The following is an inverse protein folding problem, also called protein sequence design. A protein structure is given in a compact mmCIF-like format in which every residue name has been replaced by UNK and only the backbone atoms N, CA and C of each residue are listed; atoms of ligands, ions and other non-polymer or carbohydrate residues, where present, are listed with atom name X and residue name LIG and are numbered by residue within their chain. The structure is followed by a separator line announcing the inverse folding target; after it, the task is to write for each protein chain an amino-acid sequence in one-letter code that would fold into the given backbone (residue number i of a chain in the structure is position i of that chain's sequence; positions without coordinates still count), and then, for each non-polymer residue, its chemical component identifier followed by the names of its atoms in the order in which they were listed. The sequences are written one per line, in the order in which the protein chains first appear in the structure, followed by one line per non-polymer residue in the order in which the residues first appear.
data_IF_919264366775
#
_entry.id   IF_919264366775
#
_cell.length_a   1.000
_cell.length_b   1.000
_cell.length_c   1.000
_cell.angle_alpha   90.00
_cell.angle_beta   90.00
_cell.angle_gamma   90.00
#
_symmetry.space_group_name_H-M   'P 1'
#
loop_
_entity.id
_entity.type
_entity.pdbx_description
1 polymer ?
#
# COMPACT_ATOMS: atom_id res chain seq x y z
N UNK A 1 56.81 9.05 -5.19
CA UNK A 1 55.51 9.15 -5.59
C UNK A 1 54.40 9.78 -4.64
N UNK A 2 55.13 10.24 -3.16
CA UNK A 2 54.10 10.34 -1.97
C UNK A 2 53.67 12.07 -1.68
N UNK A 3 54.38 12.95 -2.64
CA UNK A 3 54.28 14.10 -2.10
C UNK A 3 53.03 14.82 -3.13
N UNK A 4 52.17 14.08 -4.05
CA UNK A 4 51.00 14.93 -4.53
C UNK A 4 50.03 14.67 -4.46
N UNK A 5 49.78 13.60 -3.32
CA UNK A 5 48.43 13.18 -2.96
C UNK A 5 47.62 14.01 -2.21
N UNK A 6 48.98 14.30 -1.22
CA UNK A 6 48.65 15.75 0.33
C UNK A 6 48.02 16.74 -0.56
N UNK A 7 48.27 17.49 -1.84
CA UNK A 7 47.92 19.06 -2.61
C UNK A 7 46.77 18.45 -2.92
N UNK A 8 46.28 17.45 -3.43
CA UNK A 8 45.25 17.39 -3.90
C UNK A 8 44.00 17.12 -2.64
N UNK A 9 44.16 16.41 -1.21
CA UNK A 9 43.35 16.19 -0.29
C UNK A 9 43.22 17.54 0.45
N UNK A 10 44.26 18.89 0.28
CA UNK A 10 44.52 20.08 0.45
C UNK A 10 42.97 20.95 -0.03
N UNK A 11 43.38 20.47 -1.50
CA UNK A 11 42.51 21.47 -2.35
C UNK A 11 40.87 20.88 -2.05
N UNK A 12 40.78 19.61 -1.81
CA UNK A 12 39.32 19.59 -1.63
C UNK A 12 38.63 20.12 -0.21
N UNK A 13 39.39 20.29 0.80
CA UNK A 13 39.33 20.66 2.16
C UNK A 13 38.72 21.85 2.33
N UNK A 14 39.75 22.48 1.11
CA UNK A 14 39.77 24.25 1.00
C UNK A 14 38.54 24.86 0.52
N UNK A 15 38.65 23.86 -0.78
CA UNK A 15 36.87 23.67 -1.64
C UNK A 15 35.46 23.74 -0.72
N UNK A 16 35.18 22.50 -0.12
CA UNK A 16 34.46 21.84 0.89
C UNK A 16 34.02 23.37 2.25
N UNK A 17 35.28 23.95 2.55
CA UNK A 17 35.00 25.03 3.86
C UNK A 17 34.74 26.43 2.83
N UNK A 18 34.85 26.17 1.19
CA UNK A 18 34.62 27.63 1.25
C UNK A 18 32.76 27.28 0.56
N UNK A 19 32.86 26.17 0.05
CA UNK A 19 31.21 26.07 -0.23
C UNK A 19 30.05 25.95 0.93
N UNK A 20 30.93 25.18 1.96
CA UNK A 20 30.11 25.75 3.76
C UNK A 20 30.13 27.20 3.76
N UNK A 21 31.05 28.11 3.90
CA UNK A 21 31.06 29.25 4.08
C UNK A 21 29.47 30.20 3.01
N UNK A 22 29.71 29.92 2.07
CA UNK A 22 28.88 30.68 0.95
C UNK A 22 27.12 30.20 1.13
N UNK A 23 27.14 28.89 1.58
CA UNK A 23 25.42 28.52 2.39
C UNK A 23 25.04 28.88 3.73
N UNK A 24 26.12 29.05 4.52
CA UNK A 24 25.58 29.94 5.69
C UNK A 24 25.87 31.56 5.29
N UNK A 25 26.49 31.98 4.49
CA UNK A 25 26.11 33.31 4.30
C UNK A 25 24.69 33.82 3.50
N UNK A 26 24.53 32.89 2.48
CA UNK A 26 23.30 32.83 1.94
C UNK A 26 21.78 32.18 2.91
N UNK A 27 21.70 32.03 3.98
CA UNK A 27 21.14 31.58 5.10
C UNK A 27 20.92 33.05 5.74
N UNK A 28 21.80 33.58 6.10
CA UNK A 28 22.03 34.69 7.04
C UNK A 28 21.06 35.75 6.30
N UNK A 29 21.58 35.92 4.75
CA UNK A 29 20.94 37.05 3.79
C UNK A 29 19.58 36.81 3.72
N UNK A 30 19.07 35.67 3.57
CA UNK A 30 17.49 35.00 3.79
C UNK A 30 16.55 35.50 4.76
N UNK A 31 17.70 35.37 6.16
CA UNK A 31 16.92 35.56 7.23
C UNK A 31 16.94 37.61 7.52
N UNK A 32 17.63 38.02 7.00
CA UNK A 32 17.49 39.77 7.30
C UNK A 32 16.21 39.87 5.89
N UNK A 33 15.93 39.17 5.32
CA UNK A 33 14.80 39.83 4.58
C UNK A 33 13.68 39.67 5.04
N UNK A 34 13.90 38.36 5.73
CA UNK A 34 12.12 37.80 6.06
C UNK A 34 11.08 38.85 7.24
N UNK A 35 12.29 39.62 8.27
CA UNK A 35 12.09 40.63 9.14
C UNK A 35 11.15 42.07 8.21
N UNK A 36 11.18 42.11 7.24
CA UNK A 36 10.78 43.71 6.72
C UNK A 36 8.86 43.72 5.65
N UNK A 37 9.03 42.43 5.65
CA UNK A 37 7.46 43.24 4.44
C UNK A 37 6.29 42.33 5.12
N UNK A 38 5.68 43.72 5.14
CA UNK A 38 4.49 43.52 5.95
C UNK A 38 3.20 43.92 5.42
N UNK A 39 1.82 43.96 6.55
CA UNK A 39 1.16 43.79 6.21
C UNK A 39 0.08 44.57 4.92
N UNK A 40 -1.05 43.95 3.86
CA UNK A 40 -1.53 44.96 3.47
C UNK A 40 -3.06 43.96 2.72
N UNK A 41 -4.48 44.51 3.12
CA UNK A 41 -4.97 43.58 1.89
C UNK A 41 -6.23 42.69 1.62
N UNK A 42 -7.44 43.28 2.12
CA UNK A 42 -8.88 42.49 2.00
C UNK A 42 -9.20 42.71 0.76
N UNK A 43 -10.28 41.85 0.48
CA UNK A 43 -11.49 42.15 -0.69
C UNK A 43 -10.85 41.36 -2.29
N UNK A 44 -11.64 40.84 -2.48
CA UNK A 44 -12.76 40.52 -3.56
C UNK A 44 -12.44 40.02 -5.08
N UNK A 45 -13.25 38.94 -5.86
CA UNK A 45 -14.87 38.98 -6.25
C UNK A 45 -15.02 37.70 -6.35
N UNK A 46 -16.58 37.04 -6.15
CA UNK A 46 -16.65 36.10 -6.80
C UNK A 46 -17.31 36.00 -8.68
N UNK A 47 -17.80 34.95 -8.46
CA UNK A 47 -19.01 34.79 -9.52
C UNK A 47 -18.13 34.38 -10.96
N UNK A 48 -18.54 33.18 -11.77
CA UNK A 48 -19.46 33.13 -12.58
C UNK A 48 -19.63 31.55 -13.32
N UNK A 49 -20.64 31.21 -12.72
CA UNK A 49 -21.22 29.77 -13.18
C UNK A 49 -22.60 29.92 -14.41
N UNK A 50 -21.85 29.31 -15.44
CA UNK A 50 -22.89 28.38 -15.99
C UNK A 50 -22.87 27.82 -17.62
N UNK A 51 -23.72 26.41 -18.01
CA UNK A 51 -22.49 25.07 -19.10
C UNK A 51 -23.64 25.13 -19.82
N UNK A 52 -22.80 24.40 -20.59
CA UNK A 52 -23.55 23.83 -22.08
C UNK A 52 -23.65 22.55 -21.85
N UNK A 53 -24.61 21.83 -23.01
CA UNK A 53 -25.13 20.61 -22.98
C UNK A 53 -24.77 19.92 -24.13
N UNK A 54 -24.90 18.48 -24.12
CA UNK A 54 -24.99 17.21 -24.73
C UNK A 54 -26.00 16.96 -25.82
N UNK A 55 -25.83 16.49 -26.68
CA UNK A 55 -26.78 15.79 -27.64
C UNK A 55 -26.87 13.89 -27.29
N UNK A 56 -28.21 13.62 -27.85
CA UNK A 56 -28.59 12.12 -27.52
C UNK A 56 -28.25 11.35 -28.60
N UNK A 57 -28.26 10.20 -28.89
CA UNK A 57 -28.67 9.22 -30.06
C UNK A 57 -29.10 7.49 -29.34
N UNK A 58 -29.66 7.26 -29.71
CA UNK A 58 -30.85 6.01 -29.48
C UNK A 58 -30.53 4.55 -29.87
N UNK A 59 -31.06 3.28 -29.33
CA UNK A 59 -30.91 2.25 -29.04
C UNK A 59 -30.81 1.18 -30.05
N UNK A 60 -30.64 -0.36 -29.68
CA UNK A 60 -30.88 -1.15 -30.65
C UNK A 60 -29.99 -2.42 -29.80
N UNK A 61 -30.76 -3.24 -29.76
CA UNK A 61 -30.87 -4.99 -28.89
C UNK A 61 -31.18 -5.94 -29.82
N UNK A 62 -31.12 -7.43 -29.85
CA UNK A 62 -30.91 -8.41 -28.90
C UNK A 62 -29.79 -9.36 -28.97
N UNK A 63 -28.82 -9.44 -27.99
CA UNK A 63 -28.59 -11.19 -27.87
C UNK A 63 -27.96 -11.62 -26.36
N UNK A 64 -28.06 -12.83 -25.97
CA UNK A 64 -27.19 -12.74 -24.75
C UNK A 64 -25.83 -13.28 -24.77
N UNK A 65 -24.92 -12.92 -23.81
CA UNK A 65 -23.65 -13.68 -23.35
C UNK A 65 -23.55 -12.78 -21.63
N UNK A 66 -22.23 -12.97 -21.14
CA UNK A 66 -22.44 -13.06 -19.77
C UNK A 66 -22.47 -11.64 -19.02
N UNK A 67 -23.03 -11.52 -17.61
CA UNK A 67 -23.33 -9.76 -17.36
C UNK A 67 -21.49 -9.45 -17.29
N UNK A 68 -21.68 -8.33 -17.93
CA UNK A 68 -20.53 -7.24 -18.00
C UNK A 68 -20.87 -6.29 -16.91
N UNK A 69 -20.96 -5.75 -16.20
CA UNK A 69 -20.93 -4.32 -15.35
C UNK A 69 -20.58 -3.46 -16.04
N UNK A 70 -21.31 -2.69 -16.98
CA UNK A 70 -21.23 -1.75 -18.40
C UNK A 70 -21.87 -0.07 -17.63
N UNK A 71 -21.49 -0.24 -16.14
CA UNK A 71 -21.46 0.77 -15.96
C UNK A 71 -21.11 0.98 -14.38
N UNK A 72 -20.14 2.27 -13.84
CA UNK A 72 -19.88 2.53 -12.63
C UNK A 72 -21.09 2.91 -11.64
N UNK A 73 -22.55 3.37 -12.66
CA UNK A 73 -23.85 3.80 -12.07
C UNK A 73 -24.58 2.83 -11.92
N UNK A 74 -24.19 1.69 -12.03
CA UNK A 74 -24.76 0.44 -11.72
C UNK A 74 -24.52 -0.36 -10.56
N UNK A 75 -23.62 -0.40 -10.53
CA UNK A 75 -22.61 -0.61 -9.09
C UNK A 75 -22.99 0.08 -7.87
N UNK A 76 -22.77 1.76 -8.36
CA UNK A 76 -23.10 2.73 -7.09
C UNK A 76 -24.38 2.26 -6.77
N UNK A 77 -25.36 1.88 -7.36
CA UNK A 77 -26.80 1.94 -7.24
C UNK A 77 -27.11 0.66 -6.46
N UNK A 78 -26.33 -0.73 -6.74
CA UNK A 78 -26.46 -1.40 -5.99
C UNK A 78 -25.71 -1.44 -4.67
N UNK A 79 -24.75 -0.30 -4.75
CA UNK A 79 -24.15 -0.27 -3.09
C UNK A 79 -24.93 0.92 -2.15
N UNK A 80 -26.08 1.79 -2.84
CA UNK A 80 -26.46 2.58 -2.54
C UNK A 80 -28.04 1.41 -1.86
N UNK A 81 -28.21 0.61 -2.42
CA UNK A 81 -29.23 -0.05 -1.77
C UNK A 81 -29.00 -0.98 -0.88
N UNK A 82 -27.63 -1.42 -0.63
CA UNK A 82 -27.51 -2.62 0.04
C UNK A 82 -26.98 -1.22 1.68
N UNK A 83 -26.71 -0.06 1.18
CA UNK A 83 -26.97 1.24 2.19
C UNK A 83 -27.98 1.49 2.81
N UNK A 84 -29.19 1.17 2.02
CA UNK A 84 -30.71 1.83 2.47
C UNK A 84 -31.83 0.16 3.39
N UNK A 85 -31.10 -0.67 3.06
CA UNK A 85 -31.18 -1.76 3.65
C UNK A 85 -30.46 -1.82 4.88
N UNK A 86 -29.25 -1.33 5.06
CA UNK A 86 -28.66 -1.53 6.32
C UNK A 86 -29.06 -0.21 7.32
N UNK A 87 -29.86 0.87 7.16
CA UNK A 87 -29.73 2.20 7.72
C UNK A 87 -31.42 2.02 8.34
N UNK A 88 -32.34 1.23 7.27
CA UNK A 88 -33.71 1.27 7.42
C UNK A 88 -34.29 0.47 8.83
N UNK A 89 -33.53 0.29 9.40
CA UNK A 89 -33.68 -0.22 10.84
C UNK A 89 -33.38 0.47 12.34
N UNK A 90 -34.11 1.61 12.17
CA UNK A 90 -33.93 2.68 13.61
C UNK A 90 -35.47 3.29 13.64
N UNK A 91 -36.23 2.40 14.30
CA UNK A 91 -36.58 3.43 16.13
C UNK A 91 -37.22 2.41 16.90
N UNK A 92 -37.24 3.01 18.15
CA UNK A 92 -37.70 2.72 19.35
C UNK A 92 -37.23 1.36 19.77
N UNK A 93 -36.04 2.00 20.77
CA UNK A 93 -35.42 0.65 22.00
C UNK A 93 -36.50 0.47 23.15
N UNK A 94 -36.28 -0.78 23.44
CA UNK A 94 -35.48 -1.54 24.73
C UNK A 94 -34.82 -2.32 24.69
N UNK A 95 -33.87 -1.79 26.13
CA UNK A 95 -32.68 -2.89 26.45
C UNK A 95 -32.48 -4.38 25.71
N UNK A 96 -31.36 -4.25 24.61
CA UNK A 96 -31.27 -5.43 24.39
C UNK A 96 -29.63 -5.95 24.61
N UNK A 97 -29.91 -7.08 25.23
CA UNK A 97 -28.55 -8.19 25.31
C UNK A 97 -27.92 -8.67 23.96
N UNK A 98 -26.56 -8.59 24.11
CA UNK A 98 -25.97 -8.75 22.99
C UNK A 98 -26.52 -8.20 21.39
N UNK A 99 -25.35 -7.24 21.09
CA UNK A 99 -25.80 -7.36 19.61
C UNK A 99 -24.83 -8.51 19.01
N UNK A 100 -25.77 -8.90 18.09
CA UNK A 100 -25.90 -10.08 16.94
C UNK A 100 -24.20 -9.34 16.64
N UNK A 101 -23.07 -10.93 16.56
CA UNK A 101 -21.75 -10.33 15.73
C UNK A 101 -22.26 -10.20 14.19
N UNK A 102 -21.76 -9.29 13.35
CA UNK A 102 -21.96 -8.40 12.12
C UNK A 102 -21.96 -10.29 11.27
N UNK A 103 -22.66 -10.44 10.85
CA UNK A 103 -22.40 -12.06 9.67
C UNK A 103 -20.97 -12.24 8.90
N UNK A 104 -20.48 -12.96 8.97
CA UNK A 104 -19.22 -12.86 8.37
C UNK A 104 -19.67 -13.12 6.94
N UNK A 105 -19.33 -12.15 6.30
CA UNK A 105 -19.62 -12.29 4.49
C UNK A 105 -18.76 -13.13 3.83
N UNK A 106 -19.79 -13.82 2.87
CA UNK A 106 -18.84 -15.20 2.38
C UNK A 106 -18.08 -15.26 1.26
N UNK A 107 -16.65 -15.06 1.67
CA UNK A 107 -15.92 -14.63 0.57
C UNK A 107 -14.67 -15.84 0.96
N UNK A 108 -13.87 -15.84 -0.63
CA UNK A 108 -12.80 -16.66 -0.70
C UNK A 108 -11.65 -16.05 -1.13
N UNK A 109 -10.52 -16.83 -1.14
CA UNK A 109 -9.57 -16.19 -1.70
C UNK A 109 -9.39 -16.04 -3.06
N UNK A 110 -10.23 -16.05 -4.30
CA UNK A 110 -10.52 -15.41 -5.21
C UNK A 110 -11.33 -14.02 -5.43
N UNK A 111 -11.39 -13.99 -4.10
CA UNK A 111 -12.16 -12.48 -3.79
C UNK A 111 -11.50 -11.54 -3.72
N UNK A 112 -9.95 -11.77 -2.85
CA UNK A 112 -9.00 -11.25 -2.71
C UNK A 112 -7.77 -11.07 -4.14
N UNK A 113 -7.74 -9.75 -4.12
CA UNK A 113 -6.64 -9.24 -4.96
C UNK A 113 -5.29 -9.28 -4.66
N UNK A 114 -4.24 -9.63 -4.64
CA UNK A 114 -2.87 -9.56 -3.60
C UNK A 114 -1.90 -9.34 -5.10
N UNK A 115 -1.45 -8.18 -4.50
CA UNK A 115 -0.69 -7.34 -5.00
C UNK A 115 0.63 -7.39 -4.75
N UNK A 116 1.27 -8.00 -5.24
CA UNK A 116 3.61 -8.01 -5.17
C UNK A 116 3.87 -6.73 -5.63
N UNK A 117 4.56 -6.40 -5.21
CA UNK A 117 5.57 -5.25 -5.63
C UNK A 117 6.65 -5.27 -5.50
N UNK A 118 7.33 -5.29 -6.83
CA UNK A 118 8.92 -5.83 -6.94
C UNK A 118 9.55 -4.73 -7.81
N UNK A 119 10.98 -5.60 -7.90
CA UNK A 119 11.48 -5.02 -9.34
C UNK A 119 12.60 -5.93 -9.69
N UNK A 120 13.47 -5.68 -11.42
CA UNK A 120 13.86 -6.70 -12.01
C UNK A 120 14.46 -7.24 -11.39
N UNK A 121 15.69 -6.01 -9.85
CA UNK A 121 17.22 -6.73 -9.17
C UNK A 121 16.46 -7.59 -8.63
N UNK A 122 15.17 -7.87 -7.82
CA UNK A 122 14.64 -8.68 -6.62
C UNK A 122 13.97 -9.97 -7.02
N UNK A 123 13.74 -9.96 -8.51
CA UNK A 123 13.12 -11.21 -8.84
C UNK A 123 13.70 -12.67 -8.40
N UNK A 124 15.31 -13.02 -8.23
CA UNK A 124 16.11 -14.02 -8.23
C UNK A 124 16.33 -13.63 -6.22
N UNK A 125 16.52 -12.90 -5.95
CA UNK A 125 17.16 -12.93 -4.85
C UNK A 125 16.03 -12.86 -3.97
N UNK A 126 14.97 -12.08 -3.77
CA UNK A 126 13.43 -12.09 -3.09
C UNK A 126 12.25 -12.98 -3.42
N UNK A 127 11.90 -12.82 -5.11
CA UNK A 127 10.70 -12.88 -5.52
C UNK A 127 10.67 -14.72 -5.81
N UNK A 128 11.89 -15.10 -5.70
CA UNK A 128 11.88 -16.38 -6.00
C UNK A 128 11.28 -17.47 -4.71
N UNK A 129 11.94 -16.82 -3.85
CA UNK A 129 11.73 -17.65 -2.25
C UNK A 129 10.26 -17.23 -2.37
N UNK A 130 9.48 -16.32 -2.74
CA UNK A 130 8.05 -15.76 -2.35
C UNK A 130 7.23 -17.03 -3.20
N UNK A 131 7.62 -17.55 -4.78
CA UNK A 131 7.14 -18.53 -4.94
C UNK A 131 7.34 -19.86 -4.63
N UNK A 132 8.34 -19.71 -4.00
CA UNK A 132 8.77 -21.22 -3.41
C UNK A 132 8.09 -21.40 -2.12
N UNK A 133 7.79 -20.14 -1.74
CA UNK A 133 6.71 -20.21 -0.47
C UNK A 133 5.21 -20.40 -0.48
N UNK A 134 4.89 -19.23 0.01
CA UNK A 134 3.47 -18.43 0.33
C UNK A 134 2.65 -18.10 -0.82
N UNK A 135 3.20 -17.90 -2.31
CA UNK A 135 2.79 -17.69 -3.44
C UNK A 135 2.30 -19.45 -4.47
N UNK A 136 3.17 -20.07 -3.51
CA UNK A 136 2.38 -21.27 -4.39
C UNK A 136 1.64 -22.03 -3.78
N UNK A 137 0.74 -21.37 -3.03
CA UNK A 137 -0.64 -21.81 -2.63
C UNK A 137 -1.71 -21.12 -3.09
N UNK A 138 -1.33 -19.92 -3.92
CA UNK A 138 -2.20 -19.01 -4.63
C UNK A 138 -1.62 -18.54 -5.69
N UNK A 139 -1.05 -19.47 -6.15
CA UNK A 139 -0.19 -18.58 -7.72
C UNK A 139 -0.89 -17.94 -8.32
N UNK A 140 -2.27 -18.39 -8.50
CA UNK A 140 -3.06 -18.30 -9.71
C UNK A 140 -3.70 -16.56 -9.46
N UNK A 141 -3.77 -16.32 -8.10
CA UNK A 141 -4.42 -15.27 -7.68
C UNK A 141 -3.78 -14.16 -6.83
N UNK A 142 -2.12 -14.51 -6.99
CA UNK A 142 -1.36 -13.02 -7.02
C UNK A 142 -0.45 -12.67 -8.23
N UNK A 143 -0.70 -11.35 -7.89
CA UNK A 143 -0.22 -10.80 -8.65
C UNK A 143 0.99 -9.37 -8.14
N UNK A 144 2.23 -9.92 -9.55
CA UNK A 144 3.56 -9.24 -9.23
C UNK A 144 3.61 -7.86 -10.23
N UNK A 145 4.01 -7.01 -9.72
CA UNK A 145 3.90 -6.18 -10.11
C UNK A 145 5.50 -5.53 -10.49
N UNK A 146 6.25 -5.25 -11.41
CA UNK A 146 7.49 -5.13 -11.52
C UNK A 146 8.22 -4.27 -12.37
N UNK A 147 8.96 -3.60 -12.47
CA UNK A 147 9.83 -2.73 -13.91
C UNK A 147 10.55 -3.29 -14.63
N UNK A 148 10.65 -4.63 -15.07
CA UNK A 148 11.14 -5.33 -16.28
C UNK A 148 10.71 -6.32 -16.65
N UNK A 149 10.81 -6.72 -18.01
CA UNK A 149 10.36 -8.42 -18.40
C UNK A 149 11.39 -9.41 -17.73
N UNK A 150 11.24 -10.62 -17.77
CA UNK A 150 11.61 -12.34 -17.34
C UNK A 150 10.73 -13.21 -17.50
N UNK A 151 11.48 -13.60 -18.73
CA UNK A 151 10.98 -14.77 -19.41
C UNK A 151 10.68 -16.25 -18.40
N UNK A 152 12.02 -16.25 -17.63
CA UNK A 152 11.66 -17.08 -16.64
C UNK A 152 10.72 -17.34 -15.48
N UNK A 153 10.71 -15.85 -14.93
CA UNK A 153 9.38 -15.45 -14.20
C UNK A 153 7.91 -15.93 -14.84
N UNK A 154 8.03 -15.40 -15.73
CA UNK A 154 6.52 -15.98 -16.88
C UNK A 154 6.20 -17.14 -16.55
N UNK A 155 7.73 -18.19 -17.08
CA UNK A 155 7.45 -19.29 -17.00
C UNK A 155 7.05 -20.04 -15.66
N UNK A 156 7.30 -19.40 -14.53
CA UNK A 156 6.98 -19.71 -13.77
C UNK A 156 5.36 -18.79 -12.90
N UNK A 157 4.71 -18.22 -13.45
CA UNK A 157 3.73 -17.63 -13.51
C UNK A 157 3.03 -16.77 -14.14
N UNK A 158 1.83 -16.89 -14.22
CA UNK A 158 0.98 -15.93 -15.89
C UNK A 158 0.64 -14.58 -15.00
N UNK A 159 0.65 -14.54 -13.81
CA UNK A 159 0.49 -12.98 -13.17
C UNK A 159 1.84 -11.80 -12.97
N UNK A 160 2.58 -11.90 -13.77
CA UNK A 160 2.94 -11.05 -13.96
C UNK A 160 3.06 -9.44 -14.71
N UNK A 161 3.17 -8.82 -14.26
CA UNK A 161 2.57 -7.51 -14.68
C UNK A 161 4.04 -6.58 -14.94
N UNK A 162 4.24 -5.90 -15.98
CA UNK A 162 5.42 -5.33 -16.19
C UNK A 162 4.70 -3.35 -16.03
N UNK A 163 4.96 -2.77 -15.22
CA UNK A 163 4.75 -1.26 -15.20
C UNK A 163 4.90 -0.74 -16.00
N UNK A 164 6.09 -0.51 -16.60
CA UNK A 164 6.92 0.29 -17.32
C UNK A 164 7.45 1.64 -16.68
N UNK A 165 7.24 1.45 -15.24
CA UNK A 165 7.72 2.46 -13.86
C UNK A 165 8.69 2.42 -14.27
N UNK A 166 9.77 3.57 -13.69
CA UNK A 166 10.71 3.07 -13.38
C UNK A 166 11.40 2.23 -12.53
N UNK A 167 12.62 1.71 -12.61
CA UNK A 167 13.48 0.66 -11.04
C UNK A 167 14.09 1.17 -10.21
N UNK A 168 13.84 2.67 -10.22
CA UNK A 168 14.49 3.57 -9.04
C UNK A 168 13.46 3.49 -7.76
N UNK A 169 14.19 3.49 -6.63
CA UNK A 169 13.50 3.09 -5.71
C UNK A 169 13.16 4.89 -4.82
N UNK A 170 12.34 5.65 -5.71
CA UNK A 170 12.16 7.00 -5.71
C UNK A 170 10.49 7.36 -5.14
N UNK A 171 10.11 7.76 -4.35
CA UNK A 171 8.64 8.19 -4.21
C UNK A 171 7.91 8.11 -5.33
N UNK A 172 8.23 9.10 -6.76
CA UNK A 172 7.76 8.73 -8.26
C UNK A 172 7.71 7.14 -8.82
N UNK A 173 8.80 6.67 -8.64
CA UNK A 173 8.80 5.15 -9.10
C UNK A 173 7.84 3.97 -8.38
N UNK A 174 7.79 4.46 -7.48
CA UNK A 174 7.06 3.43 -6.06
C UNK A 174 5.53 3.94 -6.61
N UNK A 175 5.31 5.48 -6.32
CA UNK A 175 3.44 5.38 -6.53
C UNK A 175 3.22 5.23 -8.02
N UNK A 176 4.33 4.99 -9.08
CA UNK A 176 3.93 4.81 -10.48
C UNK A 176 3.40 3.57 -10.12
N UNK A 177 4.17 2.15 -9.26
CA UNK A 177 4.06 1.06 -9.66
C UNK A 177 2.50 0.85 -8.85
N UNK A 178 2.36 1.46 -7.52
CA UNK A 178 0.97 1.91 -7.04
C UNK A 178 -0.11 2.00 -7.37
N UNK A 179 -0.03 2.86 -8.55
CA UNK A 179 -1.03 3.32 -9.41
C UNK A 179 -1.47 2.20 -10.71
N UNK A 180 -0.67 0.91 -10.62
CA UNK A 180 -0.86 0.44 -11.80
C UNK A 180 -1.49 -0.67 -11.12
N UNK A 181 -0.89 -0.79 -9.61
CA UNK A 181 -1.46 -2.18 -8.57
C UNK A 181 -3.04 -1.71 -8.70
N UNK A 182 -3.43 -0.41 -8.55
CA UNK A 182 -4.12 0.04 -8.19
C UNK A 182 -5.43 -0.23 -9.12
N UNK A 183 -4.73 0.23 -10.51
CA UNK A 183 -6.07 0.48 -11.47
C UNK A 183 -6.36 -1.32 -12.21
N UNK A 184 -5.40 -2.01 -11.95
CA UNK A 184 -5.50 -3.53 -12.54
C UNK A 184 -6.00 -4.28 -11.56
N UNK A 185 -6.39 -4.03 -9.79
CA UNK A 185 -7.66 -4.19 -9.34
C UNK A 185 -8.42 -3.76 -9.11
N UNK A 186 -8.80 -2.54 -9.86
CA UNK A 186 -10.38 -1.91 -10.28
C UNK A 186 -10.98 -2.86 -11.57
N UNK A 187 -9.42 -2.86 -12.31
CA UNK A 187 -10.09 -3.44 -13.75
C UNK A 187 -11.08 -5.01 -13.52
N UNK A 188 -9.79 -5.90 -12.34
CA UNK A 188 -10.04 -7.78 -11.82
C UNK A 188 -11.55 -7.75 -11.29
N UNK A 189 -12.56 -6.83 -10.68
CA UNK A 189 -13.37 -6.62 -10.29
C UNK A 189 -13.58 -6.98 -8.55
N UNK A 190 -12.76 -7.60 -8.01
CA UNK A 190 -12.37 -8.27 -7.19
C UNK A 190 -13.12 -7.66 -5.65
N UNK A 191 -13.52 -8.26 -4.72
CA UNK A 191 -14.27 -7.61 -3.58
C UNK A 191 -12.62 -6.86 -2.77
N UNK A 192 -11.87 -7.44 -2.43
CA UNK A 192 -10.65 -6.72 -1.55
C UNK A 192 -9.14 -6.34 -2.37
N UNK A 193 -8.54 -5.32 -2.15
CA UNK A 193 -7.69 -5.37 -2.92
C UNK A 193 -6.76 -5.33 -1.62
N UNK A 194 -5.47 -6.50 -1.50
CA UNK A 194 -4.32 -6.25 -1.01
C UNK A 194 -2.95 -6.11 -1.25
N UNK A 195 -2.26 -5.24 -0.86
CA UNK A 195 -0.74 -4.71 -1.30
C UNK A 195 -0.18 -5.25 -0.22
N UNK A 196 1.34 -5.59 -0.64
CA UNK A 196 2.07 -6.19 -0.18
C UNK A 196 3.45 -6.38 -0.42
N UNK A 197 4.66 -5.74 -0.01
CA UNK A 197 6.35 -5.39 -0.65
C UNK A 197 7.06 -7.11 -1.19
N UNK A 198 7.65 -7.54 -1.71
CA UNK A 198 8.66 -8.42 -1.92
C UNK A 198 9.33 -9.33 -0.68
N UNK A 199 9.55 -8.84 0.16
CA UNK A 199 9.78 -9.03 1.14
C UNK A 199 8.79 -9.23 2.69
N UNK A 200 7.57 -9.76 2.14
CA UNK A 200 6.35 -10.02 3.25
C UNK A 200 5.87 -11.27 2.73
N UNK A 201 5.87 -12.42 3.92
CA UNK A 201 5.16 -13.22 3.67
C UNK A 201 3.67 -13.05 4.18
N UNK A 202 2.83 -13.99 3.17
CA UNK A 202 1.01 -13.87 3.61
C UNK A 202 0.58 -15.26 3.82
N UNK A 203 0.35 -14.95 5.01
CA UNK A 203 -0.99 -16.28 5.16
C UNK A 203 -2.50 -16.06 4.73
N UNK A 204 -2.66 -16.19 3.53
CA UNK A 204 -3.74 -16.37 3.08
C UNK A 204 -5.44 -16.62 3.62
N UNK A 205 -4.92 -17.57 4.28
CA UNK A 205 -5.80 -18.23 4.73
C UNK A 205 -6.35 -17.08 5.84
N UNK A 206 -5.70 -16.66 6.76
CA UNK A 206 -5.69 -15.99 8.15
C UNK A 206 -6.34 -14.05 7.38
N UNK A 207 -5.37 -13.89 6.48
CA UNK A 207 -6.09 -13.07 5.63
C UNK A 207 -7.85 -13.19 4.99
N UNK A 208 -8.09 -14.10 4.25
CA UNK A 208 -9.43 -14.21 4.34
C UNK A 208 -10.46 -14.54 5.26
N UNK A 209 -9.76 -15.40 6.63
CA UNK A 209 -10.62 -15.18 7.69
C UNK A 209 -10.55 -13.22 8.24
N UNK A 210 -10.00 -12.64 8.25
CA UNK A 210 -10.13 -11.11 8.58
C UNK A 210 -10.82 -10.73 7.77
N UNK A 211 -10.56 -10.43 6.64
CA UNK A 211 -11.56 -9.70 5.66
C UNK A 211 -12.73 -9.99 5.61
N UNK A 212 -13.17 -11.09 5.91
CA UNK A 212 -14.65 -12.10 5.98
C UNK A 212 -15.08 -11.52 7.26
N UNK A 213 -14.70 -10.28 8.57
CA UNK A 213 -15.08 -9.82 9.51
C UNK A 213 -15.58 -8.51 8.82
N UNK A 214 -15.45 -8.35 7.21
CA UNK A 214 -15.93 -7.08 7.31
C UNK A 214 -16.88 -6.65 5.73
N UNK A 215 -17.57 -6.17 5.84
CA UNK A 215 -18.54 -5.97 4.41
C UNK A 215 -17.51 -5.47 3.06
N UNK A 216 -17.84 -6.04 1.98
CA UNK A 216 -16.40 -5.31 0.83
C UNK A 216 -16.94 -4.13 0.58
N UNK A 217 -18.29 -3.78 0.25
CA UNK A 217 -19.17 -2.75 -0.30
C UNK A 217 -19.18 -1.57 1.08
N UNK A 218 -18.70 -1.57 1.97
CA UNK A 218 -18.42 -0.35 3.00
C UNK A 218 -17.17 0.46 2.44
N UNK A 219 -16.82 1.14 3.77
CA UNK A 219 -15.41 2.06 3.27
C UNK A 219 -13.87 1.25 4.86
N UNK A 220 -13.59 0.49 3.79
CA UNK A 220 -12.57 -0.64 4.86
C UNK A 220 -11.51 -0.42 4.57
N UNK A 221 -10.54 0.33 5.57
CA UNK A 221 -8.97 0.48 5.14
C UNK A 221 -8.54 -0.70 6.24
N UNK A 222 -7.55 -1.72 6.09
CA UNK A 222 -6.93 -2.23 7.19
C UNK A 222 -5.47 -2.44 7.18
N UNK A 223 -5.00 -1.99 8.00
CA UNK A 223 -3.33 -2.47 8.33
C UNK A 223 -2.58 -1.96 9.68
N UNK A 224 -1.24 -2.55 9.46
CA UNK A 224 -0.46 -1.85 10.46
C UNK A 224 -0.28 -0.26 10.26
N UNK A 225 -0.40 0.73 11.55
CA UNK A 225 -0.01 2.04 11.52
C UNK A 225 1.47 2.22 11.25
N UNK A 226 2.11 3.05 10.58
CA UNK A 226 3.11 2.95 10.24
C UNK A 226 4.17 4.20 11.60
N UNK A 227 3.14 4.82 12.37
CA UNK A 227 4.06 5.83 13.62
C UNK A 227 2.70 5.16 14.56
N UNK A 228 3.38 6.13 15.90
CA UNK A 228 2.52 5.90 17.41
C UNK A 228 1.50 7.27 16.92
N UNK A 229 1.55 8.11 15.91
CA UNK A 229 0.74 8.89 15.94
C UNK A 229 0.41 10.01 14.39
N UNK A 230 -0.62 10.16 14.11
CA UNK A 230 -0.67 10.86 12.83
C UNK A 230 0.03 11.44 12.03
N UNK A 231 0.72 11.41 10.67
CA UNK A 231 1.90 12.19 10.36
C UNK A 231 1.29 13.59 9.95
N UNK A 232 2.17 14.36 9.94
CA UNK A 232 2.16 15.66 9.93
C UNK A 232 2.86 16.00 8.35
N UNK A 233 1.79 16.44 7.69
CA UNK A 233 2.26 16.50 6.19
C UNK A 233 1.22 18.28 5.78
N UNK A 234 1.76 18.36 4.53
CA UNK A 234 1.35 19.51 4.04
C UNK A 234 0.73 19.33 2.60
N UNK A 235 -0.27 19.84 1.85
CA UNK A 235 -1.11 19.63 0.97
C UNK A 235 -0.73 21.00 0.13
N UNK A 236 -0.12 20.66 -1.32
CA UNK A 236 0.17 21.68 -1.86
C UNK A 236 -1.27 22.20 -2.70
N UNK A 237 -1.71 23.16 -2.34
CA UNK A 237 -2.80 23.95 -3.07
C UNK A 237 -2.85 24.24 -4.82
N UNK A 238 -1.79 25.45 -4.52
CA UNK A 238 -0.99 26.32 -5.34
C UNK A 238 0.23 26.48 -5.27
N UNK A 239 0.77 27.07 -6.19
CA UNK A 239 2.45 27.53 -6.14
C UNK A 239 2.37 27.98 -4.62
N UNK A 240 1.71 28.58 -4.02
CA UNK A 240 2.48 29.44 -2.71
C UNK A 240 1.40 29.31 -1.70
N UNK A 241 0.34 28.46 -2.04
CA UNK A 241 -0.72 28.32 -1.21
C UNK A 241 0.06 26.48 -0.35
N UNK A 242 0.18 26.07 1.20
CA UNK A 242 0.33 25.07 1.69
C UNK A 242 -0.53 25.20 2.61
N UNK A 243 -1.83 23.84 2.86
CA UNK A 243 -2.69 23.49 3.97
C UNK A 243 -1.70 22.40 4.40
N UNK A 244 -2.04 22.17 5.65
CA UNK A 244 -0.96 21.45 6.74
C UNK A 244 -2.36 20.10 6.81
N UNK A 245 -1.89 18.87 6.90
CA UNK A 245 -2.78 17.67 6.53
C UNK A 245 -2.28 16.72 7.81
N UNK A 246 -2.86 16.20 8.43
CA UNK A 246 -2.64 14.70 9.89
C UNK A 246 -4.18 13.70 9.30
N UNK A 247 -3.09 12.98 9.78
CA UNK A 247 -3.90 11.70 8.97
C UNK A 247 -2.94 10.09 9.29
N UNK A 248 -3.30 8.97 9.97
CA UNK A 248 -2.84 7.99 10.05
C UNK A 248 -2.84 7.52 8.27
N UNK A 249 -1.70 6.28 8.19
CA UNK A 249 -1.54 5.61 6.82
C UNK A 249 -1.02 4.04 7.31
N UNK A 250 -1.50 3.05 7.18
CA UNK A 250 -0.79 1.93 6.61
C UNK A 250 0.79 1.55 6.04
N UNK A 251 1.53 0.97 7.71
CA UNK A 251 2.94 0.79 6.48
C UNK A 251 2.50 0.23 5.12
N UNK A 252 3.27 0.46 4.20
CA UNK A 252 3.29 -0.49 2.78
C UNK A 252 4.03 -2.01 2.95
N UNK A 253 5.16 -1.95 3.63
CA UNK A 253 5.95 -2.82 4.17
C UNK A 253 5.57 -4.14 5.02
N UNK A 254 4.08 -3.84 5.74
CA UNK A 254 3.33 -4.44 6.53
C UNK A 254 2.66 -5.38 5.85
N UNK A 255 2.06 -4.83 4.77
CA UNK A 255 0.71 -4.75 3.98
C UNK A 255 -0.35 -4.01 4.84
N UNK A 256 -1.56 -4.03 3.11
CA UNK A 256 -2.75 -3.20 4.04
C UNK A 256 -3.87 -3.91 2.78
N UNK A 257 -5.05 -3.28 3.40
CA UNK A 257 -5.98 -3.97 2.48
C UNK A 257 -6.83 -2.80 2.28
N UNK A 258 -7.89 -2.84 0.97
CA UNK A 258 -8.93 -1.96 0.91
C UNK A 258 -9.81 -2.56 0.13
N UNK A 259 -11.25 -2.63 0.73
CA UNK A 259 -12.36 -3.07 0.23
C UNK A 259 -12.78 -2.22 -0.81
N UNK A 260 -12.94 -2.89 -1.78
CA UNK A 260 -13.62 -2.46 -3.41
C UNK A 260 -14.80 -1.38 -3.20
N UNK A 261 -15.88 -1.09 -2.32
CA UNK A 261 -16.39 -0.09 -1.99
C UNK A 261 -15.67 1.12 -1.74
N UNK A 262 -15.01 1.44 -0.52
CA UNK A 262 -13.55 2.11 -0.39
C UNK A 262 -13.14 2.76 -1.87
N UNK A 263 -12.14 1.77 -2.25
CA UNK A 263 -11.03 1.43 -3.75
C UNK A 263 -12.39 2.41 -4.60
N UNK A 264 -13.40 2.24 -4.75
CA UNK A 264 -14.01 3.10 -5.73
C UNK A 264 -14.48 4.42 -5.99
N UNK A 265 -14.72 4.67 -4.33
CA UNK A 265 -14.50 5.99 -3.55
C UNK A 265 -13.48 7.05 -4.05
N UNK A 266 -12.20 6.23 -4.17
CA UNK A 266 -10.69 6.48 -3.99
C UNK A 266 -10.60 6.91 -5.68
N UNK A 267 -11.22 6.31 -6.38
CA UNK A 267 -10.95 6.24 -8.05
C UNK A 267 -10.52 8.05 -8.64
N UNK A 268 -11.28 8.88 -8.03
CA UNK A 268 -10.95 10.66 -8.62
C UNK A 268 -9.57 10.72 -8.62
N UNK A 269 -8.26 10.08 -7.49
CA UNK A 269 -7.79 10.55 -7.18
C UNK A 269 -6.70 9.55 -7.38
N UNK A 270 -6.95 8.27 -7.24
CA UNK A 270 -6.09 7.42 -7.41
C UNK A 270 -5.94 6.46 -8.88
N UNK A 271 -6.97 6.40 -9.62
CA UNK A 271 -7.35 5.53 -10.67
C UNK A 271 -6.69 6.65 -11.82
N UNK A 272 -6.54 5.70 -12.83
CA UNK A 272 -6.38 6.82 -14.22
C UNK A 272 -5.06 8.05 -14.56
N UNK A 273 -4.23 7.31 -13.40
CA UNK A 273 -2.95 8.01 -13.78
C UNK A 273 -3.23 9.16 -12.68
N UNK A 274 -4.24 9.14 -11.86
CA UNK A 274 -4.49 10.22 -10.66
C UNK A 274 -3.31 10.09 -9.55
N UNK A 275 -3.35 9.15 -9.17
CA UNK A 275 -2.42 8.37 -8.03
C UNK A 275 -0.98 9.62 -7.90
N UNK A 276 -0.70 9.36 -9.58
CA UNK A 276 1.04 10.05 -9.17
C UNK A 276 1.02 11.84 -8.94
N UNK A 277 -0.36 12.45 -9.80
CA UNK A 277 -0.70 13.61 -9.14
C UNK A 277 -0.83 14.33 -7.74
N UNK A 278 -1.72 12.78 -7.22
CA UNK A 278 -1.89 13.15 -6.09
C UNK A 278 -0.46 12.91 -4.92
N UNK A 279 0.54 11.97 -5.05
CA UNK A 279 1.55 12.11 -4.63
C UNK A 279 2.46 12.73 -4.82
N UNK A 280 2.24 13.50 -5.77
CA UNK A 280 3.23 14.77 -5.67
C UNK A 280 2.70 16.05 -5.05
N UNK A 281 1.25 16.18 -5.58
CA UNK A 281 0.82 17.05 -4.54
C UNK A 281 0.98 17.65 -2.94
N UNK A 282 1.27 16.01 -2.68
CA UNK A 282 1.76 15.88 -0.60
C UNK A 282 3.26 15.71 -0.66
N UNK A 283 3.95 15.57 -1.78
CA UNK A 283 5.23 14.82 -1.89
C UNK A 283 5.73 13.66 -0.32
N UNK A 284 4.66 12.87 -1.13
CA UNK A 284 4.81 12.19 0.64
C UNK A 284 5.16 10.19 -0.69
N UNK A 285 5.48 9.08 0.43
CA UNK A 285 5.51 7.87 -0.34
C UNK A 285 4.55 7.48 -0.79
N UNK A 286 3.79 6.41 -1.20
CA UNK A 286 2.86 5.46 -2.30
C UNK A 286 1.99 5.57 -1.21
N UNK A 287 2.12 4.43 0.19
CA UNK A 287 1.15 4.08 1.57
C UNK A 287 0.91 5.82 1.92
N UNK A 288 1.88 6.74 2.08
CA UNK A 288 1.20 7.74 2.88
C UNK A 288 0.08 8.40 1.97
N UNK A 289 0.44 8.43 0.33
CA UNK A 289 -0.44 9.07 -0.95
C UNK A 289 -2.30 8.00 -0.55
N UNK A 290 -1.93 6.94 -0.19
CA UNK A 290 -3.12 5.43 0.37
C UNK A 290 -4.09 6.49 0.98
N UNK A 291 -2.75 6.27 2.50
CA UNK A 291 -3.99 7.19 3.41
C UNK A 291 -4.09 8.17 3.57
N UNK A 292 -3.57 9.42 3.12
CA UNK A 292 -3.88 10.53 2.52
C UNK A 292 -5.44 10.65 1.98
N UNK A 293 -5.48 9.94 0.44
CA UNK A 293 -6.93 9.66 0.30
C UNK A 293 -7.48 9.01 0.66
N UNK A 294 -7.25 8.50 1.28
CA UNK A 294 -8.38 7.58 2.49
C UNK A 294 -8.99 8.70 3.88
N UNK A 295 -7.99 8.93 4.72
CA UNK A 295 -8.31 9.49 5.75
C UNK A 295 -8.40 11.24 5.47
N UNK A 296 -7.72 11.94 4.92
CA UNK A 296 -7.92 13.10 4.51
C UNK A 296 -8.67 13.71 3.37
N UNK A 297 -8.53 12.75 2.15
CA UNK A 297 -9.93 13.28 1.59
C UNK A 297 -11.57 12.83 1.76
N UNK A 298 -11.27 11.58 2.01
CA UNK A 298 -12.43 10.22 2.27
C UNK A 298 -12.96 10.28 3.39
N UNK A 299 -11.97 11.05 4.43
CA UNK A 299 -12.79 10.40 5.88
C UNK A 299 -12.71 9.62 6.53
N UNK A 300 -11.98 8.32 5.99
CA UNK A 300 -11.96 7.07 6.44
C UNK A 300 -11.25 6.62 7.26
N UNK A 301 -11.61 5.86 8.63
CA UNK A 301 -10.13 6.05 9.55
C UNK A 301 -9.23 4.36 9.30
N UNK A 302 -8.54 4.44 9.20
CA UNK A 302 -7.65 3.23 9.35
C UNK A 302 -8.29 2.01 10.35
N UNK A 303 -8.30 1.51 10.22
CA UNK A 303 -8.89 0.08 11.15
C UNK A 303 -7.10 -0.46 11.42
N UNK A 304 -6.95 -0.12 13.06
CA UNK A 304 -5.69 -0.70 12.92
C UNK A 304 -5.41 -2.67 13.45
N UNK A 305 -4.52 -3.16 12.70
CA UNK A 305 -4.50 -4.71 12.88
C UNK A 305 -3.02 -4.96 13.08
N UNK A 306 -3.06 -5.76 14.49
CA UNK A 306 -1.57 -6.30 15.04
C UNK A 306 -1.24 -7.65 14.15
N UNK A 307 -2.60 -7.92 13.15
CA UNK A 307 -1.67 -9.06 12.25
C UNK A 307 -0.93 -9.01 11.19
N UNK A 308 -0.77 -7.47 10.88
CA UNK A 308 0.30 -7.57 9.96
C UNK A 308 1.57 -6.71 9.96
N UNK A 309 2.89 -6.90 10.21
CA UNK A 309 3.67 -6.69 10.37
C UNK A 309 4.83 -6.72 9.23
N UNK A 310 5.71 -5.53 9.21
CA UNK A 310 6.70 -4.87 8.93
C UNK A 310 8.41 -5.40 9.49
N UNK A 311 9.10 -5.28 8.74
CA UNK A 311 10.33 -5.13 9.36
C UNK A 311 11.16 -4.15 10.02
N UNK A 312 10.42 -2.89 9.60
CA UNK A 312 10.42 -2.19 10.61
C UNK A 312 10.22 -1.82 12.20
N UNK A 313 9.09 -3.06 12.57
CA UNK A 313 8.71 -3.23 13.99
C UNK A 313 10.40 -4.27 14.84
N UNK A 314 9.92 -4.93 15.97
CA UNK A 314 10.83 -5.78 16.62
C UNK A 314 10.18 -6.74 15.94
N UNK A 315 10.40 -7.89 15.47
CA UNK A 315 9.23 -9.10 15.11
C UNK A 315 9.87 -9.78 15.54
N UNK A 316 11.01 -10.13 16.63
CA UNK A 316 11.21 -11.24 17.36
C UNK A 316 10.21 -10.56 18.96
N UNK A 317 9.18 -9.55 18.78
CA UNK A 317 8.49 -10.18 19.62
C UNK A 317 6.89 -10.83 19.36
N UNK A 318 6.69 -10.76 18.04
CA UNK A 318 5.57 -11.90 17.88
C UNK A 318 5.97 -13.25 17.97
N UNK A 319 4.77 -13.47 18.79
CA UNK A 319 4.72 -14.90 19.79
C UNK A 319 5.28 -16.24 18.44
N UNK A 320 6.05 -16.96 18.92
CA UNK A 320 6.30 -18.34 18.10
C UNK A 320 4.19 -19.13 18.17
N UNK A 321 4.11 -19.01 19.47
CA UNK A 321 2.59 -19.59 19.17
C UNK A 321 1.29 -18.66 18.56
N UNK A 322 2.00 -17.76 18.31
CA UNK A 322 0.91 -16.78 17.29
C UNK A 322 0.76 -16.35 15.71
N UNK A 323 2.21 -17.07 15.45
CA UNK A 323 2.51 -17.28 14.44
C UNK A 323 1.47 -17.48 13.13
N UNK A 324 0.90 -18.82 13.27
CA UNK A 324 -0.06 -19.25 12.49
C UNK A 324 -1.53 -18.42 12.48
N UNK A 325 -1.54 -17.27 13.41
CA UNK A 325 -2.53 -16.33 13.69
C UNK A 325 -2.27 -14.72 12.76
N UNK A 326 -0.79 -14.68 12.39
CA UNK A 326 -0.32 -13.45 11.77
C UNK A 326 -0.80 -13.78 10.47
N UNK A 327 -1.30 -12.03 9.44
CA UNK A 327 -1.68 -12.45 8.15
C UNK A 327 -0.49 -11.96 7.15
N UNK A 328 -0.01 -11.37 7.94
CA UNK A 328 1.80 -11.12 7.10
C UNK A 328 2.88 -11.21 7.95
N UNK A 329 3.96 -11.69 7.65
CA UNK A 329 5.61 -11.15 8.44
C UNK A 329 6.17 -10.94 7.51
N UNK A 330 7.45 -9.90 7.89
CA UNK A 330 8.57 -9.59 7.08
C UNK A 330 9.57 -10.04 7.37
N UNK A 331 10.80 -9.92 6.30
CA UNK A 331 12.36 -9.87 6.99
C UNK A 331 12.97 -8.45 6.69
N UNK A 332 14.31 -8.44 7.52
CA UNK A 332 14.77 -7.22 6.62
C UNK A 332 16.07 -6.60 7.74
N UNK A 333 16.26 -5.04 7.22
CA UNK A 333 17.54 -4.84 7.92
C UNK A 333 16.58 -3.53 8.86
N UNK A 334 16.67 -3.84 10.37
CA UNK A 334 16.33 -3.12 11.27
C UNK A 334 17.21 -2.49 12.24
N UNK A 335 17.43 -1.06 12.40
CA UNK A 335 18.28 0.06 13.58
C UNK A 335 20.08 -1.25 13.04
N UNK A 336 20.14 -1.24 11.64
CA UNK A 336 21.64 -2.51 10.95
C UNK A 336 22.21 -4.16 11.75
N UNK A 337 20.30 -4.35 12.00
CA UNK A 337 20.67 -5.81 12.69
C UNK A 337 19.39 -6.70 11.55
N UNK A 338 19.90 -8.04 11.43
CA UNK A 338 18.93 -8.42 10.99
C UNK A 338 17.53 -8.62 12.00
N UNK A 339 16.34 -8.28 10.81
CA UNK A 339 15.30 -8.60 11.49
C UNK A 339 14.54 -9.65 10.81
N UNK A 340 14.05 -10.46 11.84
CA UNK A 340 13.07 -11.42 10.54
C UNK A 340 12.19 -12.25 12.21
N UNK A 341 11.23 -13.09 12.05
CA UNK A 341 10.36 -14.10 13.34
C UNK A 341 11.59 -15.07 14.19
N UNK A 342 11.70 -14.84 14.79
CA UNK A 342 12.34 -15.08 16.22
C UNK A 342 12.11 -17.05 15.93
N UNK A 343 12.51 -17.86 15.34
CA UNK A 343 11.90 -19.42 15.11
C UNK A 343 12.93 -20.22 15.33
N UNK A 344 13.12 -21.85 15.89
CA UNK A 344 13.46 -22.55 15.39
C UNK A 344 12.59 -23.40 14.11
N UNK A 345 13.69 -24.17 13.53
CA UNK A 345 13.49 -24.94 12.65
C UNK A 345 14.54 -26.15 12.03
N UNK A 346 14.02 -26.34 10.73
CA UNK A 346 14.80 -27.35 10.28
C UNK A 346 16.28 -26.56 9.19
N UNK A 347 16.00 -25.26 9.09
CA UNK A 347 16.40 -24.39 8.75
C UNK A 347 17.52 -23.69 9.23
N UNK A 348 18.85 -24.21 8.97
CA UNK A 348 20.35 -22.62 9.97
C UNK A 348 19.81 -21.15 9.34
N UNK A 349 20.23 -20.39 10.37
CA UNK A 349 20.08 -19.28 9.66
C UNK A 349 20.72 -18.52 8.70
N UNK A 350 21.65 -19.55 8.08
CA UNK A 350 22.62 -18.97 6.95
C UNK A 350 21.36 -19.77 5.80
N UNK A 351 20.78 -20.72 5.80
CA UNK A 351 19.70 -21.41 4.71
C UNK A 351 18.47 -20.64 4.67
N UNK A 352 18.01 -20.08 5.60
CA UNK A 352 17.06 -19.71 5.40
C UNK A 352 17.00 -18.03 6.23
N UNK A 353 17.58 -16.97 5.86
CA UNK A 353 17.48 -15.87 6.37
C UNK A 353 16.68 -15.05 6.65
N UNK A 354 15.54 -15.30 5.81
CA UNK A 354 14.42 -14.59 5.81
C UNK A 354 13.36 -15.38 7.32
N UNK A 355 13.93 -16.25 8.05
CA UNK A 355 12.76 -17.46 8.18
C UNK A 355 11.31 -17.77 7.26
N UNK A 356 11.59 -17.73 6.30
CA UNK A 356 10.19 -17.96 5.32
C UNK A 356 10.18 -19.20 4.84
N UNK A 357 10.66 -20.07 4.67
CA UNK A 357 10.62 -21.40 5.00
C UNK A 357 10.27 -22.29 5.59
N UNK A 358 11.28 -21.35 6.94
CA UNK A 358 10.36 -22.29 8.52
C UNK A 358 9.27 -21.84 8.61
N UNK A 359 8.69 -20.71 8.16
CA UNK A 359 7.27 -20.28 8.30
C UNK A 359 6.48 -21.13 7.65
N UNK A 360 7.17 -21.59 6.11
CA UNK A 360 6.26 -22.24 5.25
C UNK A 360 5.90 -23.42 5.84
N UNK A 361 7.00 -24.00 6.49
CA UNK A 361 6.92 -25.85 6.54
C UNK A 361 6.26 -25.42 8.09
N UNK A 362 6.04 -24.85 9.01
CA UNK A 362 4.83 -24.57 10.21
C UNK A 362 3.91 -24.01 9.49
N UNK A 363 3.37 -24.04 8.44
CA UNK A 363 1.89 -23.20 8.30
C UNK A 363 1.75 -24.65 7.32
N UNK A 364 2.70 -25.29 6.15
CA UNK A 364 2.03 -26.48 5.48
C UNK A 364 3.26 -27.81 5.34
N UNK A 365 2.90 -27.90 6.23
CA UNK A 365 4.17 -29.54 6.81
C UNK A 365 3.84 -30.44 5.81
N UNK A 366 2.68 -30.17 4.81
CA UNK A 366 2.63 -31.22 3.48
C UNK A 366 3.32 -30.95 2.65
N UNK A 367 4.33 -29.98 2.14
CA UNK A 367 4.99 -29.26 1.34
C UNK A 367 6.13 -30.43 1.45
N UNK A 368 6.00 -30.95 -0.17
CA UNK A 368 7.36 -31.52 -0.07
C UNK A 368 9.00 -31.70 0.43
N UNK A 369 9.54 -30.78 0.62
CA UNK A 369 11.07 -29.91 0.56
C UNK A 369 10.83 -29.68 2.10
N UNK A 370 9.50 -29.54 2.74
CA UNK A 370 9.54 -29.43 4.04
C UNK A 370 10.34 -31.04 4.94
N UNK A 371 11.39 -30.54 5.92
CA UNK A 371 12.21 -31.91 6.79
C UNK A 371 11.18 -32.56 7.37
N UNK A 372 10.67 -33.60 7.27
CA UNK A 372 9.85 -34.35 8.35
C UNK A 372 10.63 -34.18 9.50
N UNK A 373 9.29 -34.64 10.49
CA UNK A 373 9.46 -34.57 12.12
C UNK A 373 10.18 -33.55 12.75
N UNK A 374 10.62 -32.32 12.56
CA UNK A 374 10.97 -31.15 13.06
C UNK A 374 9.69 -30.65 13.58
N UNK A 375 10.12 -29.48 14.81
CA UNK A 375 9.28 -28.89 15.32
C UNK A 375 9.50 -27.76 15.67
N UNK A 376 8.59 -27.15 14.56
CA UNK A 376 8.89 -25.46 14.26
C UNK A 376 8.10 -24.74 15.36
#
# INVERSE_FOLDING_TARGET
MLKSCGRKLLLFLVGCMFTCLLVLMADQQKRQVGELGGEGGRRALQSLASPRRQPQLQEGEPGLAPREVKSFTDYFSELSRGRREAQGAGSLAPRREGTPRPALEDITAQDVFIAVKTTKKFHKARLDLLLDTWISRNRDLTFIFTDGEDEELKKRTANVINTNCSAAHSRQALSCKMAVEYDKFIESGRKWFCHVDDDNYVNVRTLVKLLSGYPHTQDIYIGKPSLDRPIQATERISENKMHPVHFWFATGGAGFCISRGLALKMSPWASGGHFMSTAEKIRLPDDCTIGYIIESVLGVKLIRSNLFHSHLENLHQVPKTEIHKQVTLSYGMFENKRNSIHMKGAFSADEDPSRFRSIHCLLYPDTPWCPPNVVY
#
